data_IF_772946092785
#
_entry.id   IF_772946092785
#
_cell.length_a   1.000
_cell.length_b   1.000
_cell.length_c   1.000
_cell.angle_alpha   90.00
_cell.angle_beta   90.00
_cell.angle_gamma   90.00
#
_symmetry.space_group_name_H-M   'P 1'
#
loop_
_entity.id
_entity.type
_entity.pdbx_description
1 polymer ?
#
# COMPACT_ATOMS: atom_id res chain seq x y z
N UNK A 1 -5.44 6.04 -12.19
CA UNK A 1 -5.86 5.82 -10.47
C UNK A 1 -7.05 5.53 -10.37
N UNK A 2 -8.44 6.69 -10.67
CA UNK A 2 -9.64 6.25 -10.10
C UNK A 2 -10.56 5.54 -11.24
N UNK A 3 -9.51 5.37 -12.41
CA UNK A 3 -10.23 4.35 -13.26
C UNK A 3 -9.56 2.47 -12.84
N UNK A 4 -8.52 2.38 -12.05
CA UNK A 4 -7.64 1.19 -12.35
C UNK A 4 -7.90 0.71 -10.73
N UNK A 5 -8.89 1.54 -9.30
CA UNK A 5 -8.76 0.75 -8.44
C UNK A 5 -10.18 1.36 -7.48
N UNK A 6 -10.90 0.91 -6.87
CA UNK A 6 -11.75 1.38 -5.90
C UNK A 6 -11.24 2.16 -5.05
N UNK A 7 -11.17 4.08 -5.35
CA UNK A 7 -10.59 4.65 -4.19
C UNK A 7 -11.60 5.01 -3.02
N UNK A 8 -12.84 4.84 -2.96
CA UNK A 8 -13.30 4.54 -1.49
C UNK A 8 -12.67 3.30 -0.62
N UNK A 9 -12.24 2.60 -1.06
CA UNK A 9 -11.61 1.59 -0.51
C UNK A 9 -10.81 1.36 -0.11
N UNK A 10 -9.56 2.49 -0.61
CA UNK A 10 -8.71 2.23 -0.17
C UNK A 10 -8.12 4.02 0.59
N UNK A 11 -9.02 4.66 0.35
CA UNK A 11 -9.25 6.00 1.68
C UNK A 11 -9.90 5.12 2.85
N UNK A 12 -10.67 4.70 3.19
CA UNK A 12 -11.18 3.95 4.06
C UNK A 12 -10.22 2.93 5.28
N UNK A 13 -8.93 2.22 3.61
CA UNK A 13 -7.79 1.70 4.47
C UNK A 13 -7.03 2.61 4.94
N UNK A 14 -6.53 3.38 4.29
CA UNK A 14 -5.71 4.61 4.54
C UNK A 14 -6.11 5.35 6.08
N UNK A 15 -7.48 5.41 6.18
CA UNK A 15 -7.96 6.52 7.50
C UNK A 15 -8.09 5.64 8.71
N UNK A 16 -8.17 4.08 8.38
CA UNK A 16 -7.45 3.70 9.46
C UNK A 16 -6.37 3.37 10.00
N UNK A 17 -5.24 3.29 8.99
CA UNK A 17 -3.52 3.07 8.90
C UNK A 17 -3.68 4.48 9.77
N UNK A 18 -3.87 5.40 9.48
CA UNK A 18 -3.86 6.70 9.81
C UNK A 18 -3.98 6.93 11.64
N UNK A 19 -5.39 6.49 11.69
CA UNK A 19 -5.67 5.80 13.50
C UNK A 19 -4.82 5.39 14.00
N UNK A 20 -4.35 4.20 13.61
CA UNK A 20 -3.07 3.61 13.92
C UNK A 20 -1.75 4.10 14.59
N UNK A 21 -1.15 4.82 13.57
CA UNK A 21 -0.07 5.57 13.99
C UNK A 21 -0.37 7.23 15.14
N UNK A 22 -1.85 7.54 15.01
CA UNK A 22 -1.69 8.53 15.63
C UNK A 22 -2.24 7.61 17.34
N UNK A 23 -2.62 6.47 17.16
CA UNK A 23 -2.30 5.32 18.61
C UNK A 23 -0.95 5.32 19.06
N UNK A 24 -0.32 4.21 18.39
CA UNK A 24 1.33 4.74 18.21
C UNK A 24 1.71 5.87 19.12
N UNK A 25 1.88 7.04 18.35
CA UNK A 25 2.23 7.84 18.72
C UNK A 25 1.89 8.10 20.18
N UNK A 26 0.68 8.52 20.46
CA UNK A 26 0.11 8.40 22.20
C UNK A 26 1.04 7.41 22.91
N UNK A 27 0.83 6.14 22.54
CA UNK A 27 1.54 4.90 23.16
C UNK A 27 2.98 5.24 23.23
N UNK A 28 3.94 6.06 22.94
CA UNK A 28 5.27 6.93 23.32
C UNK A 28 5.38 7.42 24.10
N UNK A 29 4.30 8.25 24.35
CA UNK A 29 4.24 9.49 25.70
C UNK A 29 3.43 8.67 27.20
N UNK A 30 2.93 7.56 26.79
CA UNK A 30 2.24 6.99 27.84
C UNK A 30 3.45 5.62 28.01
N UNK A 31 3.43 5.00 29.32
CA UNK A 31 4.00 3.82 30.15
C UNK A 31 3.64 2.54 29.63
N UNK A 32 3.62 2.27 28.49
CA UNK A 32 3.12 1.42 27.59
C UNK A 32 4.50 0.56 27.46
N UNK A 33 4.39 -1.32 27.74
CA UNK A 33 5.44 -1.94 27.20
C UNK A 33 5.98 -1.64 25.81
N UNK A 34 6.99 -1.40 25.71
CA UNK A 34 7.94 -1.58 24.17
C UNK A 34 7.80 -2.45 23.85
N UNK A 35 7.10 -3.89 23.87
CA UNK A 35 6.62 -4.85 23.28
C UNK A 35 5.20 -4.82 22.71
N UNK A 36 4.15 -3.87 23.38
CA UNK A 36 2.68 -3.96 22.97
C UNK A 36 3.03 -2.69 21.58
N UNK A 37 3.82 -1.83 21.96
CA UNK A 37 4.18 -0.32 20.81
C UNK A 37 4.31 -1.34 19.43
N UNK A 38 5.42 -2.35 19.42
CA UNK A 38 6.31 -3.21 18.75
C UNK A 38 5.13 -3.73 18.03
N UNK A 39 4.25 -4.24 18.55
CA UNK A 39 2.53 -5.22 18.32
C UNK A 39 1.79 -4.31 17.14
N UNK A 40 1.86 -2.95 17.50
CA UNK A 40 1.00 -1.92 17.01
C UNK A 40 2.06 -1.60 15.13
N UNK A 41 2.85 -0.93 15.49
CA UNK A 41 3.74 -1.10 14.73
C UNK A 41 3.57 -1.97 13.59
N UNK A 42 4.18 -3.18 13.87
CA UNK A 42 3.94 -4.49 12.84
C UNK A 42 2.37 -4.35 12.43
N UNK A 43 1.54 -3.69 13.42
CA UNK A 43 0.29 -4.02 12.49
C UNK A 43 -0.07 -3.45 11.84
N UNK A 44 0.40 -1.92 11.61
CA UNK A 44 0.13 -0.84 10.91
C UNK A 44 1.15 -1.23 9.88
N UNK A 45 2.24 -1.58 9.60
CA UNK A 45 3.03 -2.18 8.92
C UNK A 45 2.24 -2.79 7.75
N UNK A 46 1.71 -4.02 8.14
CA UNK A 46 0.99 -4.83 7.02
C UNK A 46 -0.35 -4.33 6.97
N UNK A 47 -0.49 -3.46 7.80
CA UNK A 47 -1.80 -2.69 7.27
C UNK A 47 -1.61 -1.94 5.73
N UNK A 48 -0.46 -1.27 5.92
CA UNK A 48 0.01 -0.49 4.83
C UNK A 48 0.71 -1.17 3.51
N UNK A 49 1.12 -2.34 4.21
CA UNK A 49 1.62 -3.73 3.01
C UNK A 49 0.38 -4.07 2.37
N UNK A 50 -0.85 -4.33 2.65
CA UNK A 50 -1.81 -4.23 2.32
C UNK A 50 -2.53 -3.71 1.63
N UNK A 51 -2.54 -2.68 1.70
CA UNK A 51 -3.22 -1.37 0.49
C UNK A 51 -2.10 -1.22 -0.51
N UNK A 52 -0.85 -1.46 -0.20
CA UNK A 52 0.03 -1.39 -1.50
C UNK A 52 0.16 -2.33 -2.54
N UNK A 53 -0.40 -3.78 -2.25
CA UNK A 53 -0.81 -4.95 -2.76
C UNK A 53 -2.27 -4.98 -3.49
N UNK A 54 -2.91 -4.14 -3.19
CA UNK A 54 -4.40 -3.57 -3.94
C UNK A 54 -4.17 -2.64 -4.57
N UNK A 55 -3.21 -1.54 -4.42
CA UNK A 55 -2.75 -0.59 -5.62
C UNK A 55 -1.76 -1.53 -6.76
N UNK A 56 -0.81 -2.24 -6.29
CA UNK A 56 0.08 -3.38 -7.04
C UNK A 56 -1.43 -4.10 -8.07
N UNK A 57 -2.20 -5.00 -7.57
CA UNK A 57 -3.29 -5.43 -8.33
C UNK A 57 -4.52 -4.62 -9.14
N UNK A 58 -4.62 -3.81 -8.71
CA UNK A 58 -5.29 -2.45 -9.80
C UNK A 58 -4.66 -2.20 -10.95
N UNK A 59 -3.49 -1.43 -10.43
CA UNK A 59 -2.38 -1.21 -11.55
C UNK A 59 -1.85 -2.32 -12.64
N UNK A 60 -1.76 -3.46 -12.33
CA UNK A 60 -1.95 -4.59 -13.22
C UNK A 60 -3.22 -5.01 -14.05
N UNK A 61 -4.06 -5.30 -13.48
CA UNK A 61 -5.34 -5.29 -14.31
C UNK A 61 -5.95 -4.28 -14.80
N UNK A 62 -5.60 -3.35 -15.15
CA UNK A 62 -6.21 -2.14 -16.03
C UNK A 62 -4.68 -1.39 -16.53
N UNK A 63 -4.33 -0.51 -16.22
CA UNK A 63 -2.68 0.40 -16.37
C UNK A 63 -1.44 -0.45 -17.51
N UNK A 64 -1.73 -1.78 -16.93
CA UNK A 64 -0.76 -2.74 -17.17
C UNK A 64 -1.36 -3.12 -18.43
N UNK A 65 -2.00 -3.98 -18.21
CA UNK A 65 -3.12 -4.75 -19.53
C UNK A 65 -3.47 -4.04 -20.31
N UNK A 66 -4.24 -2.77 -20.57
CA UNK A 66 -4.25 -1.75 -21.54
C UNK A 66 -3.09 -1.42 -22.18
N UNK A 67 -1.84 -1.59 -21.75
CA UNK A 67 -0.12 -0.82 -22.32
C UNK A 67 0.10 -2.27 -22.95
N UNK A 68 -0.24 -3.81 -22.88
CA UNK A 68 0.26 -4.24 -23.59
C UNK A 68 -0.87 -4.51 -24.31
N UNK A 69 -2.04 -4.52 -24.31
CA UNK A 69 -2.89 -4.73 -25.66
C UNK A 69 -3.19 -3.50 -26.55
N UNK A 70 -3.19 -2.22 -25.73
CA UNK A 70 -3.03 -1.31 -27.13
C UNK A 70 -1.79 -0.02 -26.97
N UNK A 71 -0.76 -0.55 -26.27
CA UNK A 71 0.42 0.33 -26.30
C UNK A 71 1.57 -0.47 -26.49
N UNK A 72 2.53 0.49 -26.43
CA UNK A 72 4.30 -0.35 -26.37
C UNK A 72 4.27 -1.54 -24.95
N UNK A 73 4.33 -2.39 -25.22
CA UNK A 73 4.42 -4.05 -24.18
C UNK A 73 5.93 -3.71 -23.70
N UNK A 74 7.13 -3.51 -24.02
CA UNK A 74 8.17 -3.38 -23.52
C UNK A 74 8.20 -2.09 -22.75
N UNK A 75 7.87 -1.15 -22.75
CA UNK A 75 7.91 -0.22 -21.98
C UNK A 75 7.03 0.17 -20.76
N UNK A 76 5.63 -1.00 -21.57
CA UNK A 76 5.06 -1.20 -19.52
C UNK A 76 5.34 -2.44 -18.80
N UNK A 77 5.76 -3.36 -19.57
CA UNK A 77 6.88 -4.09 -18.84
C UNK A 77 7.75 -3.59 -18.16
N UNK A 78 9.02 -2.34 -18.39
CA UNK A 78 9.59 -1.79 -17.90
C UNK A 78 9.44 -0.80 -16.84
N UNK A 79 8.22 -0.23 -16.85
CA UNK A 79 7.49 0.28 -16.12
C UNK A 79 6.88 -0.51 -14.47
N UNK A 80 6.34 -1.43 -15.26
CA UNK A 80 5.91 -2.28 -14.18
C UNK A 80 6.72 -2.99 -13.30
N UNK A 81 7.54 -3.54 -13.95
CA UNK A 81 9.13 -3.96 -13.24
C UNK A 81 9.49 -3.38 -11.99
N UNK A 82 9.73 -1.74 -12.44
CA UNK A 82 10.37 -1.26 -11.61
C UNK A 82 9.44 -0.72 -9.93
N UNK A 83 7.86 -0.69 -10.53
CA UNK A 83 7.00 -0.58 -9.50
C UNK A 83 7.00 -1.98 -8.17
N UNK A 84 7.12 -2.98 -8.81
CA UNK A 84 7.23 -3.67 -8.19
C UNK A 84 8.70 -4.10 -7.15
N UNK A 85 9.86 -4.03 -7.95
CA UNK A 85 10.89 -3.63 -7.00
C UNK A 85 10.84 -2.68 -6.55
N UNK A 86 10.39 -1.33 -6.25
CA UNK A 86 9.70 -0.84 -4.91
C UNK A 86 9.03 -1.27 -4.06
N UNK A 87 7.65 -1.79 -4.44
CA UNK A 87 7.08 -2.52 -3.41
C UNK A 87 7.60 -4.05 -3.01
N UNK A 88 8.51 -4.36 -3.14
CA UNK A 88 9.67 -5.54 -2.54
C UNK A 88 9.90 -5.47 -1.74
N UNK A 89 10.89 -3.47 -1.63
CA UNK A 89 11.26 -3.58 -0.29
C UNK A 89 10.26 -2.90 0.71
N UNK A 90 9.28 -3.04 0.80
CA UNK A 90 8.40 -2.53 1.86
C UNK A 90 8.76 -3.28 2.88
#
# INVERSE_FOLDING_TARGET
MKKCMDSKTLHVRIKKIIGQLNAIDKMIDEDIPCEDVLIQVNATKSALHKVGQLILEGHLNHCVREGIEHGDSEKTIEKFTKAIEQFSRM
#
